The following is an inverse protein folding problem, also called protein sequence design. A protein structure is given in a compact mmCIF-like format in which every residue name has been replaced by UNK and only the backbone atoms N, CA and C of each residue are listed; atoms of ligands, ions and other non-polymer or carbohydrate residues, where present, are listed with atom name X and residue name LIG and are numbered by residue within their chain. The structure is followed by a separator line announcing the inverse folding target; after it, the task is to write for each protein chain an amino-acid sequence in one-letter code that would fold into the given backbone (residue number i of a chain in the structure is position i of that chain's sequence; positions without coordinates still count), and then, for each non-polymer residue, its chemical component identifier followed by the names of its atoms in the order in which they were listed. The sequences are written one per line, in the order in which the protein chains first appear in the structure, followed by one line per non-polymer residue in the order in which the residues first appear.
data_IF_084931128828
#
_entry.id   IF_084931128828
#
_cell.length_a   1.000
_cell.length_b   1.000
_cell.length_c   1.000
_cell.angle_alpha   90.00
_cell.angle_beta   90.00
_cell.angle_gamma   90.00
#
_symmetry.space_group_name_H-M   'P 1'
#
loop_
_entity.id
_entity.type
_entity.pdbx_description
1 polymer ?
#
# COMPACT_ATOMS: atom_id res chain seq x y z
N UNK A 1 9.63 -21.21 3.21
CA UNK A 1 8.81 -20.19 3.01
C UNK A 1 8.85 -19.25 2.45
N UNK A 2 8.98 -18.49 1.48
CA UNK A 2 9.50 -17.06 1.42
C UNK A 2 8.11 -16.37 1.24
N UNK A 3 8.05 -15.80 2.55
CA UNK A 3 6.66 -14.83 2.04
C UNK A 3 7.55 -13.74 0.95
N UNK A 4 6.89 -13.82 -0.05
CA UNK A 4 6.99 -12.24 -1.26
C UNK A 4 7.50 -11.10 -0.85
N UNK A 5 8.41 -10.79 -0.95
CA UNK A 5 8.99 -9.27 0.06
C UNK A 5 7.60 -8.01 -0.37
N UNK A 6 7.26 -8.44 -2.00
CA UNK A 6 5.79 -7.87 -2.55
C UNK A 6 4.56 -7.56 -2.00
N UNK A 7 4.23 -8.95 -0.72
CA UNK A 7 2.96 -8.98 -0.09
C UNK A 7 3.43 -7.86 1.14
N UNK A 8 4.75 -8.15 2.04
CA UNK A 8 4.88 -7.18 3.07
C UNK A 8 5.09 -5.76 2.97
N UNK A 9 5.16 -5.13 1.29
CA UNK A 9 4.77 -3.88 1.42
C UNK A 9 3.49 -3.33 0.72
N UNK A 10 2.64 -4.49 -0.09
CA UNK A 10 1.12 -4.22 0.05
C UNK A 10 0.87 -3.61 1.20
N UNK A 11 1.26 -4.81 1.57
CA UNK A 11 0.22 -4.89 3.07
C UNK A 11 0.83 -3.13 3.98
N UNK A 12 1.68 -3.07 4.23
CA UNK A 12 2.28 -1.77 4.50
C UNK A 12 1.95 -0.81 3.84
N UNK A 13 1.51 -0.47 2.62
CA UNK A 13 0.89 0.59 2.34
C UNK A 13 -0.65 0.42 2.29
N UNK A 14 -0.90 -0.51 2.53
CA UNK A 14 -2.62 -0.78 2.54
C UNK A 14 -2.78 -0.29 4.30
N UNK A 15 -1.93 -0.36 4.95
CA UNK A 15 -2.29 -0.54 6.70
C UNK A 15 -1.93 1.38 6.96
N UNK A 16 -0.95 1.68 5.52
CA UNK A 16 -0.82 3.48 6.30
C UNK A 16 -1.52 4.18 5.41
N UNK A 17 -2.64 3.78 4.44
CA UNK A 17 -3.99 4.02 4.16
C UNK A 17 -4.87 4.22 5.10
N UNK A 18 -5.22 2.60 5.59
CA UNK A 18 -6.69 2.62 6.16
C UNK A 18 -5.78 2.71 7.74
N UNK A 19 -5.18 2.42 8.33
CA UNK A 19 -4.75 2.90 9.47
C UNK A 19 -4.00 3.95 10.35
N UNK A 20 -3.55 4.43 9.35
CA UNK A 20 -2.53 6.02 9.40
C UNK A 20 -3.54 6.91 9.06
N UNK A 21 -4.35 6.44 8.35
CA UNK A 21 -5.73 7.18 7.68
C UNK A 21 -4.76 8.32 6.36
N UNK A 22 -3.66 7.86 5.83
CA UNK A 22 -2.91 8.94 4.71
C UNK A 22 -3.59 8.56 3.49
N UNK A 23 -3.82 9.49 2.66
CA UNK A 23 -4.02 9.44 1.11
C UNK A 23 -3.21 8.71 0.48
N UNK A 24 -3.98 7.78 -0.30
CA UNK A 24 -3.21 7.29 -1.37
C UNK A 24 -2.03 7.85 -2.30
N UNK A 25 -2.50 9.14 -2.27
CA UNK A 25 -1.32 9.90 -2.84
C UNK A 25 -0.42 10.28 -2.18
N UNK A 26 -0.57 10.28 -0.34
CA UNK A 26 0.62 10.29 0.12
C UNK A 26 1.51 9.06 0.32
N UNK A 27 0.54 7.74 0.90
CA UNK A 27 0.64 6.39 0.61
C UNK A 27 1.91 6.52 -0.81
N UNK A 28 1.37 6.96 -1.55
CA UNK A 28 1.93 6.54 -3.01
C UNK A 28 4.20 7.18 -2.84
N UNK A 29 3.95 8.42 -2.55
CA UNK A 29 4.92 9.16 -2.58
C UNK A 29 5.70 8.58 -1.29
N UNK A 30 5.79 8.34 0.02
CA UNK A 30 5.97 7.89 1.19
C UNK A 30 6.94 6.99 0.63
N UNK A 31 6.05 5.49 -0.15
CA UNK A 31 6.47 4.26 -0.34
C UNK A 31 7.23 3.91 -1.82
N UNK A 32 7.34 5.43 -2.87
CA UNK A 32 7.96 5.11 -3.96
C UNK A 32 7.20 4.67 -5.02
N UNK A 33 5.83 4.22 -4.36
CA UNK A 33 5.18 3.40 -5.94
C UNK A 33 4.10 4.06 -6.50
N UNK A 34 4.07 4.12 -7.67
CA UNK A 34 2.53 4.80 -8.79
C UNK A 34 1.15 4.50 -7.80
N UNK A 35 0.31 6.22 -8.11
CA UNK A 35 -1.17 5.62 -7.16
C UNK A 35 -1.81 5.18 -7.62
N UNK A 36 -1.85 4.64 -8.99
CA UNK A 36 -2.51 3.77 -9.80
C UNK A 36 -2.34 2.20 -8.93
N UNK A 37 -1.31 1.87 -8.45
CA UNK A 37 -0.99 0.79 -7.39
C UNK A 37 -1.39 0.92 -5.98
N UNK A 38 -1.03 1.53 -5.54
CA UNK A 38 -1.82 2.24 -4.10
C UNK A 38 -3.35 1.89 -3.97
N UNK A 39 -3.59 2.46 -5.43
CA UNK A 39 -5.29 2.38 -5.25
C UNK A 39 -5.94 0.52 -5.56
N UNK A 40 -5.06 0.40 -6.55
CA UNK A 40 -5.54 -1.40 -6.83
C UNK A 40 -5.54 -2.25 -5.60
N UNK A 41 -4.26 -1.83 -4.33
CA UNK A 41 -3.75 -2.45 -3.60
C UNK A 41 -5.04 -2.80 -2.62
N UNK A 42 -5.47 -0.99 -2.15
CA UNK A 42 -6.04 -1.11 -1.03
C UNK A 42 -7.52 -1.14 -1.47
N UNK A 43 -8.22 -1.68 -2.84
CA UNK A 43 -8.89 -1.78 -3.65
C UNK A 43 -9.28 -3.40 -3.04
N UNK A 44 -8.28 -4.14 -3.09
CA UNK A 44 -8.10 -5.70 -2.82
C UNK A 44 -7.87 -6.14 -1.64
N UNK A 45 -7.47 -5.59 -0.72
CA UNK A 45 -7.12 -5.53 0.77
C UNK A 45 -8.00 -4.54 1.63
N UNK A 46 -8.91 -3.88 0.92
CA UNK A 46 -10.06 -3.87 1.84
C UNK A 46 -11.36 -4.47 1.59
#
# INVERSE_FOLDING_TARGET
MGKPYSMDLRERVVGAVEQEGLSRRQAAARFGVGISTVIRWVRRLR
#
